data_IF_111370878289
#
_entry.id   IF_111370878289
#
_cell.length_a   1.000
_cell.length_b   1.000
_cell.length_c   1.000
_cell.angle_alpha   90.00
_cell.angle_beta   90.00
_cell.angle_gamma   90.00
#
_symmetry.space_group_name_H-M   'P 1'
#
loop_
_entity.id
_entity.type
_entity.pdbx_description
1 polymer ?
#
# COMPACT_ATOMS: atom_id res chain seq x y z
N UNK A 1 -23.14 -5.75 -2.23
CA UNK A 1 -21.90 -5.71 -0.55
C UNK A 1 -20.55 -6.06 -1.62
N UNK A 2 -19.63 -5.21 -1.25
CA UNK A 2 -18.03 -5.17 -1.57
C UNK A 2 -17.69 -6.37 -0.24
N UNK A 3 -16.64 -7.42 -1.16
CA UNK A 3 -16.36 -8.26 -0.93
C UNK A 3 -15.44 -7.66 0.59
N UNK A 4 -15.28 -8.23 1.64
CA UNK A 4 -14.18 -8.16 2.35
C UNK A 4 -13.56 -8.93 2.60
N UNK A 5 -11.84 -8.81 2.89
CA UNK A 5 -10.98 -10.08 2.86
C UNK A 5 -10.32 -9.66 4.03
N UNK A 6 -10.10 -10.96 4.78
CA UNK A 6 -8.47 -10.61 5.65
C UNK A 6 -7.22 -10.61 4.88
N UNK A 7 -6.10 -10.04 5.84
CA UNK A 7 -4.78 -9.98 5.14
C UNK A 7 -4.59 -11.51 5.15
N UNK A 8 -4.49 -12.32 6.08
CA UNK A 8 -4.25 -13.48 6.56
C UNK A 8 -5.13 -14.34 5.79
N UNK A 9 -5.71 -14.57 4.83
CA UNK A 9 -6.89 -15.38 3.97
C UNK A 9 -6.05 -15.20 2.74
N UNK A 10 -5.21 -13.98 2.11
CA UNK A 10 -5.07 -13.89 1.29
C UNK A 10 -3.27 -14.24 0.84
N UNK A 11 -2.49 -13.33 2.25
CA UNK A 11 -0.80 -12.71 1.82
C UNK A 11 -0.37 -13.48 3.31
N UNK A 12 1.06 -13.90 2.96
CA UNK A 12 1.79 -14.77 4.15
C UNK A 12 2.34 -13.65 5.12
N UNK A 13 2.98 -13.83 6.02
CA UNK A 13 3.32 -12.82 6.82
C UNK A 13 4.58 -12.02 6.57
N UNK A 14 5.37 -12.31 5.44
CA UNK A 14 6.59 -11.58 5.33
C UNK A 14 5.87 -10.62 4.23
N UNK A 15 4.88 -11.03 3.53
CA UNK A 15 3.88 -9.65 2.35
C UNK A 15 3.17 -8.54 3.02
N UNK A 16 2.69 -9.58 4.55
CA UNK A 16 1.68 -8.23 5.51
C UNK A 16 2.80 -7.41 5.82
N UNK A 17 3.68 -8.05 6.69
CA UNK A 17 4.78 -7.05 6.66
C UNK A 17 5.35 -5.83 5.55
N UNK A 18 5.48 -5.99 4.63
CA UNK A 18 6.24 -5.55 3.53
C UNK A 18 5.02 -4.39 3.51
N UNK A 19 3.87 -4.79 3.55
CA UNK A 19 2.32 -3.91 3.23
C UNK A 19 2.69 -2.82 4.42
N UNK A 20 2.84 -3.12 5.63
CA UNK A 20 2.95 -2.61 6.57
C UNK A 20 3.94 -1.89 7.07
N UNK A 21 4.98 -2.06 6.60
CA UNK A 21 6.34 -1.23 6.47
C UNK A 21 6.14 -0.16 5.27
N UNK A 22 5.82 -0.38 3.97
CA UNK A 22 5.71 0.90 3.21
C UNK A 22 4.53 1.57 3.25
N UNK A 23 3.21 1.35 4.19
CA UNK A 23 2.43 1.86 4.85
C UNK A 23 2.90 3.51 5.62
N UNK A 24 4.34 2.80 6.66
CA UNK A 24 4.63 3.77 7.68
C UNK A 24 5.59 4.59 6.75
N UNK A 25 6.54 4.45 5.81
CA UNK A 25 7.23 5.34 4.92
C UNK A 25 6.47 6.50 4.65
N UNK A 26 5.12 6.30 3.71
CA UNK A 26 4.33 7.97 4.08
C UNK A 26 4.04 8.83 5.23
N UNK A 27 4.59 8.57 7.05
CA UNK A 27 4.39 9.18 7.71
C UNK A 27 5.99 9.90 7.86
N UNK A 28 6.72 9.60 7.51
CA UNK A 28 8.52 9.86 6.91
C UNK A 28 9.13 10.53 6.00
N UNK A 29 9.69 9.87 5.29
CA UNK A 29 10.48 10.69 3.96
C UNK A 29 10.13 11.07 3.21
N UNK A 30 8.73 10.41 2.83
CA UNK A 30 8.03 10.09 1.23
C UNK A 30 7.27 11.69 1.11
N UNK A 31 6.89 12.09 0.17
CA UNK A 31 6.82 13.20 -0.21
C UNK A 31 5.42 13.27 -1.41
N UNK A 32 3.81 12.99 -0.75
CA UNK A 32 2.83 13.22 -1.17
C UNK A 32 2.55 14.33 -1.36
N UNK A 33 2.39 15.06 -2.82
CA UNK A 33 1.07 15.95 -3.25
C UNK A 33 -0.13 15.32 -2.58
N UNK A 34 -1.14 16.56 -2.90
CA UNK A 34 -2.14 16.41 -2.84
C UNK A 34 -3.13 15.65 -3.76
N UNK A 35 -2.54 15.89 -4.90
CA UNK A 35 -3.05 15.37 -6.40
C UNK A 35 -2.61 13.94 -6.73
N UNK A 36 -1.39 13.59 -5.89
CA UNK A 36 -0.85 12.60 -5.97
C UNK A 36 -1.85 11.71 -5.14
N UNK A 37 -1.98 12.19 -3.74
CA UNK A 37 -2.74 11.53 -2.23
C UNK A 37 -4.18 11.31 -3.34
N UNK A 38 -4.47 12.25 -4.36
CA UNK A 38 -6.10 12.16 -4.80
C UNK A 38 -6.42 10.81 -5.71
N UNK A 39 -4.84 11.08 -6.65
CA UNK A 39 -5.05 10.10 -7.68
C UNK A 39 -4.57 8.56 -7.25
N UNK A 40 -3.95 8.43 -5.69
CA UNK A 40 -4.21 7.34 -5.10
C UNK A 40 -5.19 6.46 -4.44
N UNK A 41 -6.51 8.04 -4.27
CA UNK A 41 -8.08 7.36 -3.65
C UNK A 41 -8.17 7.65 -2.21
N UNK A 42 -7.10 9.07 -1.92
CA UNK A 42 -7.13 9.56 -0.89
C UNK A 42 -7.86 11.11 -0.99
N UNK A 43 -8.39 11.58 -0.03
CA UNK A 43 -8.96 12.90 -0.05
C UNK A 43 -7.68 14.20 -0.49
N UNK A 44 -6.52 14.29 0.22
CA UNK A 44 -5.65 15.06 0.47
C UNK A 44 -4.01 14.17 0.88
N UNK A 45 -3.23 15.00 0.83
CA UNK A 45 -2.02 14.52 1.33
C UNK A 45 -2.07 14.17 3.02
N UNK A 46 -2.95 14.80 3.81
CA UNK A 46 -2.76 14.81 5.34
C UNK A 46 -4.03 13.56 5.52
N UNK A 47 -5.17 13.28 4.81
CA UNK A 47 -5.46 11.90 4.48
C UNK A 47 -4.85 10.41 4.25
N UNK A 48 -3.75 11.01 3.32
CA UNK A 48 -3.06 9.70 3.27
C UNK A 48 -2.57 9.37 4.30
N UNK A 49 -1.62 10.29 5.33
CA UNK A 49 -1.10 10.08 6.30
C UNK A 49 -1.56 8.94 7.55
N UNK A 50 -2.76 9.66 7.60
CA UNK A 50 -4.14 9.50 8.64
C UNK A 50 -4.78 7.81 8.66
N UNK A 51 -4.88 7.63 7.12
CA UNK A 51 -5.28 6.81 6.80
C UNK A 51 -4.25 5.22 6.44
N UNK A 52 -3.04 5.42 5.87
CA UNK A 52 -1.97 4.63 6.14
C UNK A 52 -2.16 4.26 7.25
N UNK A 53 -1.91 4.93 8.72
CA UNK A 53 -1.48 4.78 9.44
C UNK A 53 -2.96 3.70 9.86
N UNK A 54 -4.52 4.04 10.08
CA UNK A 54 -5.59 2.95 10.56
C UNK A 54 -4.96 1.51 9.47
N UNK A 55 -4.84 1.72 8.16
CA UNK A 55 -4.72 0.68 6.90
C UNK A 55 -3.71 -0.21 7.88
N UNK A 56 -2.55 0.33 8.00
CA UNK A 56 -1.20 -0.43 8.16
C UNK A 56 -1.63 -0.95 9.93
N UNK A 57 -2.36 -0.27 10.92
CA UNK A 57 -2.98 -1.25 12.14
C UNK A 57 -4.35 -2.66 11.41
N UNK A 58 -5.04 -2.23 10.54
CA UNK A 58 -6.00 -2.85 10.40
C UNK A 58 -5.37 -4.74 9.75
N UNK A 59 -4.40 -4.07 8.86
CA UNK A 59 -3.22 -5.22 8.06
C UNK A 59 -2.68 -6.19 9.60
N UNK A 60 -2.50 -5.15 10.43
CA UNK A 60 -1.55 -5.75 11.56
C UNK A 60 -2.34 -7.14 12.61
N UNK A 61 -3.67 -6.54 12.92
CA UNK A 61 -4.76 -6.99 13.70
C UNK A 61 -6.22 -7.47 13.01
N UNK A 62 -5.37 -8.27 11.45
CA UNK A 62 -5.81 -9.01 10.91
C UNK A 62 -7.61 -8.60 10.25
N UNK A 63 -7.61 -7.03 10.41
CA UNK A 63 -9.09 -6.74 10.11
C UNK A 63 -9.97 -7.26 8.70
N UNK A 64 -10.82 -7.34 8.48
CA UNK A 64 -11.21 -7.39 6.83
C UNK A 64 -11.33 -6.14 6.43
N UNK A 65 -10.43 -6.24 5.02
CA UNK A 65 -10.47 -5.03 4.42
C UNK A 65 -11.16 -4.90 3.02
N UNK A 66 -11.90 -3.61 2.59
CA UNK A 66 -12.34 -3.59 1.37
C UNK A 66 -11.77 -3.89 0.24
N UNK A 67 -12.57 -4.32 -1.37
CA UNK A 67 -11.98 -3.87 -2.22
C UNK A 67 -10.49 -2.78 -2.53
N UNK A 68 -11.36 -1.69 -1.76
CA UNK A 68 -10.82 -0.21 -2.43
C UNK A 68 -9.71 0.52 -1.34
N UNK A 69 -9.94 -0.84 0.24
CA UNK A 69 -8.79 -0.54 0.72
C UNK A 69 -7.25 -1.14 0.45
N UNK A 70 -7.47 -2.70 0.12
CA UNK A 70 -6.34 -3.36 -1.04
C UNK A 70 -5.96 -2.44 -1.86
N UNK A 71 -7.18 -1.54 -2.90
CA UNK A 71 -6.49 -0.55 -3.55
C UNK A 71 -6.01 0.17 -3.73
N UNK A 72 -5.81 1.10 -2.38
CA UNK A 72 -5.16 2.10 -1.70
C UNK A 72 -3.98 1.46 -1.57
N UNK A 73 -3.61 0.22 -0.40
CA UNK A 73 -2.34 -0.32 0.10
C UNK A 73 -1.73 -0.95 -0.89
N UNK A 74 -2.14 -1.27 -2.19
CA UNK A 74 -1.22 -2.13 -2.77
C UNK A 74 -0.56 -0.82 -3.94
N UNK A 75 -1.49 0.35 -4.12
CA UNK A 75 -0.86 1.73 -4.75
C UNK A 75 0.03 2.05 -3.87
N UNK A 76 -0.47 2.69 -2.81
CA UNK A 76 0.46 3.38 -1.57
C UNK A 76 1.44 2.55 -1.71
N UNK A 77 1.84 1.18 -1.73
CA UNK A 77 3.06 0.59 -1.20
C UNK A 77 3.69 0.52 -3.13
N UNK A 78 3.77 0.65 -3.80
CA UNK A 78 4.21 0.65 -5.44
C UNK A 78 5.06 1.71 -5.25
N UNK A 79 4.15 3.24 -5.26
CA UNK A 79 4.39 4.47 -5.11
C UNK A 79 5.53 4.75 -4.35
N UNK A 80 5.65 4.35 -2.98
CA UNK A 80 6.43 4.87 -1.83
C UNK A 80 8.13 3.88 -2.18
N UNK A 81 7.63 2.78 -2.68
CA UNK A 81 8.80 1.72 -2.85
C UNK A 81 9.50 2.29 -3.90
N UNK A 82 8.71 2.22 -5.29
CA UNK A 82 9.54 2.51 -6.61
C UNK A 82 10.11 3.89 -6.49
N UNK A 83 9.35 5.03 -6.35
CA UNK A 83 9.59 6.66 -6.57
C UNK A 83 10.52 7.16 -5.64
N UNK A 84 11.56 7.85 -6.55
CA UNK A 84 12.33 8.95 -5.85
C UNK A 84 11.69 10.51 -5.99
N UNK A 85 10.62 10.24 -6.61
CA UNK A 85 9.71 11.81 -6.71
C UNK A 85 9.10 11.82 -5.76
N UNK A 86 8.42 10.71 -5.77
CA UNK A 86 7.09 10.73 -3.92
C UNK A 86 7.66 10.50 -3.34
N UNK A 87 8.33 8.78 -3.69
CA UNK A 87 8.42 7.89 -2.27
C UNK A 87 9.71 8.14 -1.78
N UNK A 88 10.30 6.45 -1.43
CA UNK A 88 11.31 6.90 -0.69
C UNK A 88 12.31 5.80 -1.35
N UNK A 89 12.19 5.73 -2.54
CA UNK A 89 13.11 4.34 -3.52
C UNK A 89 15.11 4.57 -3.36
N UNK A 90 14.90 5.38 -3.22
CA UNK A 90 16.71 5.50 -2.90
C UNK A 90 17.05 5.73 -1.75
N UNK A 91 16.32 5.76 -0.53
CA UNK A 91 16.42 5.67 0.94
C UNK A 91 15.62 4.20 1.53
N UNK A 92 15.16 3.43 0.40
CA UNK A 92 14.35 2.22 0.76
C UNK A 92 15.21 1.50 1.49
N UNK A 93 16.35 0.64 1.00
CA UNK A 93 17.25 0.19 1.94
C UNK A 93 17.41 0.86 3.43
N UNK A 94 17.84 1.91 3.31
CA UNK A 94 18.18 2.90 4.85
C UNK A 94 17.27 2.55 5.55
N UNK A 95 16.00 3.29 5.56
CA UNK A 95 15.10 3.12 5.89
C UNK A 95 14.69 1.82 7.06
N UNK A 96 13.85 1.10 5.83
CA UNK A 96 13.63 -0.25 5.77
C UNK A 96 14.25 -1.53 6.64
N UNK A 97 15.40 -1.05 5.93
CA UNK A 97 16.27 -2.70 6.04
C UNK A 97 16.02 -3.75 4.65
N UNK A 98 14.96 -3.59 3.98
CA UNK A 98 14.68 -4.46 3.04
C UNK A 98 15.50 -4.21 1.45
N UNK A 99 15.92 -5.08 0.51
CA UNK A 99 16.63 -5.04 -0.55
C UNK A 99 15.94 -4.58 -1.17
N UNK A 100 16.21 -3.84 -2.53
CA UNK A 100 15.11 -3.60 -3.76
C UNK A 100 14.66 -5.25 -4.68
N UNK A 101 15.64 -5.73 -4.76
CA UNK A 101 15.67 -7.15 -5.40
C UNK A 101 14.41 -7.87 -4.45
N UNK A 102 14.82 -8.21 -3.48
CA UNK A 102 13.26 -9.22 -2.46
C UNK A 102 12.30 -8.48 -2.50
N UNK A 103 11.98 -7.28 -2.29
CA UNK A 103 11.43 -6.23 -2.12
C UNK A 103 10.40 -6.20 -3.74
N UNK A 104 10.75 -6.39 -4.73
CA UNK A 104 10.40 -6.33 -6.04
C UNK A 104 9.25 -7.46 -6.06
N UNK A 105 10.61 -9.12 -6.05
CA UNK A 105 9.84 -10.05 -5.69
C UNK A 105 8.56 -9.89 -4.97
N UNK A 106 8.51 -9.89 -3.75
CA UNK A 106 7.37 -9.84 -2.72
C UNK A 106 6.51 -9.06 -3.15
N UNK A 107 6.66 -7.74 -3.63
CA UNK A 107 5.16 -7.23 -4.50
C UNK A 107 4.58 -7.52 -5.27
N UNK A 108 5.53 -7.99 -6.17
CA UNK A 108 4.63 -9.04 -7.30
C UNK A 108 4.06 -10.09 -6.83
N UNK A 109 4.67 -10.82 -5.77
CA UNK A 109 3.72 -12.02 -5.27
C UNK A 109 2.66 -11.15 -4.71
N UNK A 110 2.26 -10.00 -4.29
CA UNK A 110 1.04 -9.42 -3.55
C UNK A 110 0.54 -9.26 -4.64
N UNK A 111 1.02 -8.65 -5.72
CA UNK A 111 -0.09 -8.09 -6.82
C UNK A 111 -0.81 -9.21 -7.50
N UNK A 112 -0.04 -10.23 -7.87
CA UNK A 112 -1.06 -11.74 -8.17
C UNK A 112 -2.01 -11.93 -7.30
N UNK A 113 -1.48 -11.87 -5.95
CA UNK A 113 -2.58 -12.60 -4.78
C UNK A 113 -4.17 -11.73 -4.80
N UNK A 114 -3.54 -10.23 -5.00
CA UNK A 114 -4.33 -9.47 -4.47
C UNK A 114 -5.27 -8.88 -6.01
N UNK A 115 -4.52 -9.73 -7.39
CA UNK A 115 -5.49 -9.31 -8.77
C UNK A 115 -6.92 -9.31 -8.65
N UNK A 116 -7.43 -10.49 -7.87
CA UNK A 116 -9.16 -10.54 -8.30
C UNK A 116 -9.32 -9.37 -7.47
N UNK A 117 -9.32 -9.16 -6.00
CA UNK A 117 -9.48 -8.27 -4.97
C UNK A 117 -9.87 -6.81 -5.76
N UNK A 118 -9.00 -6.58 -6.97
CA UNK A 118 -8.27 -5.01 -6.99
C UNK A 118 -9.02 -4.65 -8.04
N UNK A 119 -9.26 -6.22 -9.04
CA UNK A 119 -9.28 -5.82 -10.26
C UNK A 119 -10.70 -4.55 -10.61
N UNK A 120 -11.43 -4.65 -9.68
CA UNK A 120 -12.55 -3.49 -10.51
C UNK A 120 -12.05 -2.00 -10.17
N UNK A 121 -10.32 -2.10 -9.74
CA UNK A 121 -9.97 -0.40 -9.95
C UNK A 121 -8.95 0.02 -10.68
N UNK A 122 -8.44 -1.02 -11.63
CA UNK A 122 -7.50 -1.33 -12.47
C UNK A 122 -7.31 0.65 -13.34
N UNK A 123 -6.91 0.99 -13.24
CA UNK A 123 -6.71 2.35 -14.46
C UNK A 123 -7.82 3.04 -13.53
N UNK A 124 -8.72 2.67 -12.39
CA UNK A 124 -9.57 3.89 -11.84
C UNK A 124 -9.13 3.82 -10.42
N UNK A 125 -9.66 5.35 -9.54
CA UNK A 125 -9.49 5.68 -8.19
C UNK A 125 -10.44 4.96 -7.34
N UNK A 126 -9.78 4.31 -6.31
CA UNK A 126 -10.60 3.23 -5.25
C UNK A 126 -11.78 3.66 -4.61
N UNK A 127 -12.42 5.40 -4.95
CA UNK A 127 -13.75 5.83 -4.26
C UNK A 127 -14.41 5.83 -5.60
N UNK A 128 -14.19 5.76 -6.75
CA UNK A 128 -14.99 5.51 -8.35
C UNK A 128 -15.83 4.19 -7.88
#
# INVERSE_FOLDING_TARGET
>A
MSEVVKASEVLINQEVELLRRSLLEWGGPARCSDQLAFGMGFVDARDLVERCRRLRAALGDDVPLTAADWARILLTAEIVFVSDLAGSGGEWSTTTGLADEATIRTLRSIQRKLTRTVAPYYGRRPDE
#
